data_IF_640294119417
#
_entry.id   IF_640294119417
#
_cell.length_a   1.000
_cell.length_b   1.000
_cell.length_c   1.000
_cell.angle_alpha   90.00
_cell.angle_beta   90.00
_cell.angle_gamma   90.00
#
_symmetry.space_group_name_H-M   'P 1'
#
loop_
_entity.id
_entity.type
_entity.pdbx_description
1 polymer ?
#
# COMPACT_ATOMS: atom_id res chain seq x y z
N UNK A 1 -5.87 40.06 -10.10
CA UNK A 1 -4.19 39.12 -9.71
C UNK A 1 -4.20 37.72 -9.42
N UNK A 2 -3.87 37.35 -10.73
CA UNK A 2 -3.63 35.42 -10.50
C UNK A 2 -2.74 35.02 -10.11
N UNK A 3 -2.23 34.40 -9.04
CA UNK A 3 -1.37 33.87 -8.52
C UNK A 3 -0.64 32.87 -9.20
N UNK A 4 0.34 33.03 -9.93
CA UNK A 4 1.55 32.49 -10.41
C UNK A 4 2.09 31.02 -10.09
N UNK A 5 1.71 30.13 -11.14
CA UNK A 5 2.25 29.01 -10.93
C UNK A 5 3.55 28.79 -10.23
N UNK A 6 4.12 28.42 -9.12
CA UNK A 6 5.60 27.80 -8.65
C UNK A 6 5.35 26.30 -9.39
N UNK A 7 6.23 26.43 -10.74
CA UNK A 7 6.57 24.85 -10.96
C UNK A 7 7.45 24.50 -9.96
N UNK A 8 7.43 24.03 -8.98
CA UNK A 8 8.17 23.21 -8.10
C UNK A 8 8.96 21.70 -8.42
N UNK A 9 9.95 21.84 -10.10
CA UNK A 9 10.65 20.96 -10.37
C UNK A 9 11.75 21.49 -8.60
N UNK A 10 11.40 20.84 -7.59
CA UNK A 10 12.76 20.57 -6.71
C UNK A 10 13.48 19.66 -7.30
N UNK A 11 14.93 20.60 -7.48
CA UNK A 11 15.99 19.88 -7.55
C UNK A 11 16.36 18.60 -6.54
N UNK A 12 15.80 17.02 -6.67
CA UNK A 12 15.84 15.70 -5.49
C UNK A 12 17.97 15.89 -6.09
N UNK A 13 18.78 16.41 -5.43
CA UNK A 13 19.93 15.72 -6.01
C UNK A 13 20.61 15.07 -4.90
N UNK A 14 20.89 13.80 -4.76
CA UNK A 14 21.85 12.85 -3.70
C UNK A 14 21.25 12.07 -3.33
N UNK A 15 20.68 11.22 -3.92
CA UNK A 15 20.80 9.51 -3.82
C UNK A 15 21.00 8.96 -4.80
N UNK A 16 22.05 7.98 -4.25
CA UNK A 16 22.59 6.86 -5.71
C UNK A 16 21.22 6.47 -5.83
N UNK A 17 21.34 5.90 -7.11
CA UNK A 17 20.37 5.24 -8.30
C UNK A 17 20.05 4.62 -7.87
N UNK A 18 19.24 3.94 -6.82
CA UNK A 18 19.00 2.18 -7.11
C UNK A 18 18.48 1.52 -8.43
N UNK A 19 19.36 0.52 -8.75
CA UNK A 19 18.58 -0.18 -9.82
C UNK A 19 17.46 -1.11 -9.31
N UNK A 20 16.87 -0.69 -10.90
CA UNK A 20 15.59 -1.43 -10.78
C UNK A 20 15.27 -3.23 -10.31
N UNK A 21 16.56 -3.74 -10.57
CA UNK A 21 16.60 -5.56 -9.79
C UNK A 21 16.83 -5.78 -8.49
N UNK A 22 17.89 -4.29 -7.65
CA UNK A 22 17.47 -4.27 -6.55
C UNK A 22 16.32 -3.53 -6.02
N UNK A 23 15.59 -2.55 -6.15
CA UNK A 23 14.50 -2.04 -5.57
C UNK A 23 13.42 -3.27 -5.44
N UNK A 24 13.06 -4.03 -6.69
CA UNK A 24 12.09 -5.24 -6.96
C UNK A 24 12.45 -6.57 -6.35
N UNK A 25 14.12 -6.59 -5.90
CA UNK A 25 14.02 -7.81 -5.24
C UNK A 25 14.22 -7.43 -3.60
N UNK A 26 14.59 -6.48 -2.84
CA UNK A 26 14.26 -5.66 -1.56
C UNK A 26 12.60 -5.43 -1.17
N UNK A 27 11.36 -5.59 -2.25
CA UNK A 27 10.47 -5.33 -2.06
C UNK A 27 9.45 -7.19 -1.62
N UNK A 28 10.00 -7.73 -2.99
CA UNK A 28 9.55 -8.85 -2.55
C UNK A 28 9.78 -9.62 -1.65
N UNK A 29 11.49 -9.48 -0.85
CA UNK A 29 11.72 -9.71 -0.01
C UNK A 29 10.75 -9.63 0.91
N UNK A 30 10.96 -7.76 1.45
CA UNK A 30 10.17 -7.47 2.40
C UNK A 30 8.78 -7.29 2.79
N UNK A 31 8.19 -7.34 1.38
CA UNK A 31 6.33 -7.58 1.72
C UNK A 31 5.95 -8.86 1.25
N UNK A 32 6.97 -10.20 0.90
CA UNK A 32 6.86 -11.28 0.99
C UNK A 32 5.73 -11.14 -0.23
N UNK A 33 6.01 -10.31 -1.50
CA UNK A 33 5.12 -10.52 -2.90
C UNK A 33 5.55 -11.60 -3.60
N UNK A 34 4.16 -11.80 -3.55
CA UNK A 34 3.85 -13.60 -4.71
C UNK A 34 4.64 -13.39 -6.33
N UNK A 35 4.16 -11.43 -6.61
CA UNK A 35 4.15 -11.53 -7.61
C UNK A 35 5.21 -9.74 -7.61
N UNK A 36 6.02 -10.08 -9.10
CA UNK A 36 6.69 -8.83 -9.79
C UNK A 36 5.79 -6.88 -9.60
N UNK A 37 6.61 -6.74 -8.52
CA UNK A 37 5.71 -4.99 -9.27
C UNK A 37 5.86 -4.50 -10.63
N UNK A 38 4.83 -4.28 -10.70
CA UNK A 38 4.51 -3.70 -12.72
C UNK A 38 5.53 -2.42 -12.67
N UNK A 39 6.58 -2.25 -13.43
CA UNK A 39 6.90 -1.00 -14.20
C UNK A 39 5.60 -0.66 -15.16
N UNK A 40 5.12 0.60 -15.23
CA UNK A 40 4.58 1.59 -16.44
C UNK A 40 4.78 2.74 -16.78
N UNK A 41 5.06 2.77 -18.32
CA UNK A 41 5.23 3.93 -18.70
C UNK A 41 4.28 4.35 -19.46
N UNK A 42 3.55 5.48 -19.80
CA UNK A 42 2.91 6.14 -20.98
C UNK A 42 4.09 6.79 -21.96
N UNK A 43 4.16 6.24 -23.39
CA UNK A 43 4.88 6.52 -24.39
C UNK A 43 4.28 7.52 -24.89
N UNK A 44 5.21 8.82 -25.10
CA UNK A 44 4.79 9.87 -26.05
C UNK A 44 4.72 9.88 -27.51
N UNK A 45 4.15 10.40 -28.69
CA UNK A 45 4.34 10.25 -29.60
C UNK A 45 5.51 10.23 -30.30
N UNK A 46 6.39 9.66 -31.38
CA UNK A 46 7.64 10.09 -31.62
C UNK A 46 8.79 9.17 -30.64
N UNK A 47 8.19 8.95 -29.66
CA UNK A 47 9.27 8.01 -28.44
C UNK A 47 9.36 6.56 -28.77
N UNK A 48 10.96 6.85 -29.30
CA UNK A 48 11.39 5.00 -29.36
C UNK A 48 10.74 4.14 -28.68
N UNK A 49 10.64 2.82 -28.88
CA UNK A 49 9.67 1.77 -28.19
C UNK A 49 11.29 1.32 -27.77
N UNK A 50 10.97 1.22 -25.98
CA UNK A 50 11.92 0.13 -25.57
C UNK A 50 12.18 -1.18 -26.00
N UNK A 51 13.01 -1.50 -26.08
CA UNK A 51 14.01 -2.97 -26.76
C UNK A 51 13.52 -4.24 -25.78
N UNK A 52 12.82 -4.93 -26.38
CA UNK A 52 12.78 -5.99 -25.81
C UNK A 52 11.22 -6.28 -25.22
N UNK A 53 9.90 -5.01 -25.93
CA UNK A 53 9.33 -5.12 -25.34
C UNK A 53 8.10 -5.84 -26.61
N UNK A 54 7.14 -6.62 -26.08
CA UNK A 54 6.36 -7.68 -27.19
C UNK A 54 5.09 -6.43 -26.96
N UNK A 55 4.53 -6.60 -28.46
CA UNK A 55 2.91 -6.25 -28.48
C UNK A 55 1.81 -7.67 -28.50
N UNK A 56 0.94 -7.69 -27.35
CA UNK A 56 0.30 -9.01 -27.22
C UNK A 56 -0.58 -9.26 -28.43
N UNK A 57 -0.50 -10.86 -28.69
CA UNK A 57 -1.36 -11.28 -30.64
C UNK A 57 -2.49 -10.35 -30.49
N UNK A 58 -3.38 -10.12 -29.03
CA UNK A 58 -4.57 -9.91 -29.17
C UNK A 58 -5.18 -8.74 -28.38
N UNK A 59 -5.49 -7.71 -28.26
CA UNK A 59 -5.92 -6.66 -27.24
C UNK A 59 -6.13 -7.25 -26.20
N UNK A 60 -5.75 -6.31 -25.26
CA UNK A 60 -5.65 -6.66 -23.63
C UNK A 60 -6.41 -5.73 -23.27
N UNK A 61 -7.19 -5.49 -22.46
CA UNK A 61 -7.95 -4.51 -20.96
C UNK A 61 -6.36 -4.13 -20.53
N UNK A 62 -6.56 -2.88 -20.21
CA UNK A 62 -5.20 -2.00 -19.19
C UNK A 62 -4.84 -2.49 -17.51
N UNK A 63 -5.79 -3.40 -17.19
CA UNK A 63 -5.67 -4.24 -16.34
C UNK A 63 -4.75 -5.27 -16.38
N UNK A 64 -5.35 -6.05 -17.54
CA UNK A 64 -5.13 -7.73 -18.00
C UNK A 64 -3.41 -7.51 -18.67
N UNK A 65 -3.30 -6.32 -19.22
CA UNK A 65 -1.66 -6.35 -19.35
C UNK A 65 -1.15 -5.93 -17.81
N UNK A 66 -1.26 -5.56 -17.11
CA UNK A 66 -0.66 -5.49 -15.92
C UNK A 66 -0.62 -6.89 -15.06
N UNK A 67 -2.02 -7.59 -15.12
CA UNK A 67 -1.53 -9.08 -14.75
C UNK A 67 -0.77 -9.75 -15.42
N UNK A 68 -0.28 -9.41 -16.80
CA UNK A 68 0.59 -10.15 -17.67
C UNK A 68 1.54 -9.77 -17.01
N UNK A 69 1.93 -8.59 -17.20
CA UNK A 69 3.21 -7.94 -16.40
C UNK A 69 3.75 -8.42 -15.35
N UNK A 70 2.94 -8.60 -14.39
CA UNK A 70 3.19 -8.94 -13.33
C UNK A 70 4.09 -10.65 -13.35
N UNK A 71 3.36 -11.34 -14.04
CA UNK A 71 3.85 -12.81 -14.86
C UNK A 71 5.31 -13.24 -15.21
N UNK A 72 5.90 -11.60 -15.33
CA UNK A 72 7.28 -11.72 -16.01
C UNK A 72 7.30 -11.31 -17.12
N UNK A 73 6.19 -10.56 -17.76
CA UNK A 73 6.31 -10.50 -19.69
C UNK A 73 6.23 -8.87 -19.52
N UNK A 74 6.84 -8.78 -20.65
CA UNK A 74 7.33 -6.93 -21.11
C UNK A 74 6.77 -6.73 -21.92
N UNK A 75 5.49 -5.72 -22.10
CA UNK A 75 4.58 -5.50 -23.62
C UNK A 75 4.63 -3.92 -23.56
N UNK A 76 4.17 -3.81 -25.31
CA UNK A 76 4.23 -2.74 -25.72
C UNK A 76 2.32 -3.01 -26.22
N UNK A 77 1.81 -1.81 -25.73
CA UNK A 77 0.20 -1.80 -26.19
C UNK A 77 0.22 -0.28 -27.28
N UNK A 78 0.35 -0.43 -27.98
CA UNK A 78 -0.34 0.71 -28.78
C UNK A 78 -2.05 0.91 -28.93
N UNK A 79 -2.46 1.42 -29.21
CA UNK A 79 -3.95 1.84 -28.93
C UNK A 79 -4.73 0.55 -29.70
N UNK A 80 -4.58 0.06 -30.68
CA UNK A 80 -5.36 -0.96 -31.18
C UNK A 80 -5.32 -2.31 -30.11
N UNK A 81 -4.03 -2.46 -29.27
CA UNK A 81 -3.91 -3.64 -28.68
C UNK A 81 -4.64 -3.49 -26.89
N UNK A 82 -5.18 -2.18 -27.22
CA UNK A 82 -6.40 -2.14 -25.59
C UNK A 82 -7.59 -2.58 -25.82
N UNK A 83 -8.31 -3.31 -25.54
CA UNK A 83 -9.76 -4.12 -25.37
C UNK A 83 -10.60 -3.04 -24.63
N UNK A 84 -10.08 -2.25 -23.52
CA UNK A 84 -11.31 -1.29 -23.26
C UNK A 84 -11.32 -0.04 -23.89
N UNK A 85 -12.13 0.77 -24.10
CA UNK A 85 -12.20 2.31 -24.78
C UNK A 85 -12.34 3.02 -23.75
N UNK A 86 -12.77 2.61 -22.79
CA UNK A 86 -13.24 3.71 -21.51
C UNK A 86 -11.12 3.73 -20.78
N UNK A 87 -10.67 2.67 -20.66
CA UNK A 87 -9.31 2.71 -20.46
C UNK A 87 -8.45 3.44 -21.31
N UNK A 88 -8.84 3.19 -22.79
CA UNK A 88 -7.59 3.49 -23.87
C UNK A 88 -8.15 5.21 -23.42
N UNK A 89 -9.61 5.65 -23.70
CA UNK A 89 -9.56 7.04 -23.46
C UNK A 89 -9.09 7.70 -22.39
N UNK A 90 -9.44 7.11 -21.28
CA UNK A 90 -9.12 7.89 -19.68
C UNK A 90 -7.13 8.04 -19.90
N UNK A 91 -6.49 7.08 -20.36
CA UNK A 91 -4.94 7.04 -20.66
C UNK A 91 -4.30 8.01 -21.57
N UNK A 92 -5.14 8.95 -22.36
CA UNK A 92 -4.98 9.68 -23.54
C UNK A 92 -4.64 9.29 -25.05
N UNK A 93 -5.01 7.74 -24.90
CA UNK A 93 -3.97 7.03 -25.97
C UNK A 93 -5.09 7.41 -27.36
N UNK A 94 -6.44 7.37 -27.03
CA UNK A 94 -7.78 7.57 -28.16
C UNK A 94 -8.60 8.50 -27.60
N UNK A 95 -9.24 9.48 -28.37
CA UNK A 95 -11.01 9.97 -28.12
C UNK A 95 -11.91 8.83 -27.82
N UNK A 96 -12.48 9.39 -26.75
CA UNK A 96 -13.86 8.79 -26.40
C UNK A 96 -14.96 8.71 -27.19
N UNK A 97 -15.87 7.72 -27.63
CA UNK A 97 -16.94 7.77 -28.23
C UNK A 97 -18.39 8.85 -27.34
N UNK A 98 -19.17 9.26 -28.04
CA UNK A 98 -20.12 10.18 -27.88
C UNK A 98 -20.60 9.84 -26.43
N UNK A 99 -21.07 8.37 -26.85
CA UNK A 99 -22.17 7.96 -25.97
C UNK A 99 -21.55 7.55 -24.55
N UNK A 100 -20.02 6.94 -24.56
CA UNK A 100 -18.82 6.98 -23.05
C UNK A 100 -18.71 8.10 -22.56
N UNK A 101 -18.54 9.34 -23.35
CA UNK A 101 -18.10 10.83 -22.73
C UNK A 101 -19.80 11.33 -22.32
N UNK A 102 -20.34 10.97 -22.68
CA UNK A 102 -22.13 11.30 -22.33
C UNK A 102 -21.94 11.13 -21.12
N UNK A 103 -22.03 9.30 -20.97
CA UNK A 103 -22.18 8.46 -19.87
C UNK A 103 -23.46 7.76 -20.23
N UNK A 104 -24.13 7.90 -21.41
CA UNK A 104 -24.86 7.23 -21.52
C UNK A 104 -24.58 5.42 -21.16
N UNK A 105 -23.36 5.02 -22.19
CA UNK A 105 -22.78 3.50 -21.35
C UNK A 105 -22.69 2.99 -20.22
N UNK A 106 -23.00 4.05 -19.09
CA UNK A 106 -23.30 3.58 -18.11
C UNK A 106 -24.30 2.81 -17.33
N UNK A 107 -25.57 3.99 -17.82
CA UNK A 107 -26.27 3.68 -17.81
C UNK A 107 -26.82 2.36 -18.42
N UNK A 108 -26.26 1.80 -19.71
CA UNK A 108 -26.44 0.50 -20.35
C UNK A 108 -25.71 -0.32 -20.11
N UNK A 109 -24.80 -0.30 -19.32
CA UNK A 109 -24.65 -1.16 -18.34
C UNK A 109 -24.98 -1.47 -16.91
N UNK A 110 -26.44 -0.53 -16.45
CA UNK A 110 -26.94 -0.69 -15.20
C UNK A 110 -25.74 -0.31 -14.12
N UNK A 111 -25.01 0.54 -14.14
CA UNK A 111 -23.62 0.75 -13.25
C UNK A 111 -24.32 1.90 -12.31
N UNK A 112 -24.56 2.85 -13.04
CA UNK A 112 -25.30 4.03 -12.91
C UNK A 112 -26.77 4.44 -12.47
N UNK A 113 -27.60 4.75 -11.93
CA UNK A 113 -28.49 4.79 -11.85
C UNK A 113 -29.71 5.91 -13.29
N UNK A 114 -28.79 6.99 -13.27
CA UNK A 114 -29.01 8.04 -14.45
C UNK A 114 -27.84 8.87 -14.81
N UNK A 115 -28.20 9.79 -15.84
CA UNK A 115 -27.17 10.41 -17.07
C UNK A 115 -26.37 11.40 -15.39
N UNK A 116 -27.32 12.03 -14.61
CA UNK A 116 -27.24 12.54 -13.42
C UNK A 116 -25.48 12.65 -12.63
N UNK A 117 -25.95 11.08 -12.37
CA UNK A 117 -24.94 10.24 -11.71
C UNK A 117 -23.72 9.74 -12.56
N UNK A 118 -24.01 9.58 -13.72
CA UNK A 118 -22.91 9.44 -14.76
C UNK A 118 -21.81 10.79 -15.20
N UNK A 119 -22.23 11.10 -14.79
CA UNK A 119 -21.79 12.77 -15.47
C UNK A 119 -21.20 13.17 -14.52
N UNK A 120 -21.37 13.39 -13.20
CA UNK A 120 -21.18 13.62 -12.34
C UNK A 120 -19.60 12.92 -11.75
N UNK A 121 -19.96 11.26 -11.74
CA UNK A 121 -18.45 10.64 -11.84
C UNK A 121 -17.57 10.85 -13.09
N UNK A 122 -18.29 10.65 -14.37
CA UNK A 122 -17.04 10.98 -15.30
C UNK A 122 -16.34 12.40 -15.19
N UNK A 123 -17.03 13.87 -14.94
CA UNK A 123 -16.68 15.06 -14.34
C UNK A 123 -15.44 14.58 -13.02
N UNK A 124 -15.50 13.75 -12.20
CA UNK A 124 -14.36 13.54 -11.16
C UNK A 124 -13.55 13.01 -11.52
N UNK A 125 -13.45 12.14 -12.36
CA UNK A 125 -12.65 10.85 -12.95
C UNK A 125 -11.29 11.66 -13.76
N UNK A 126 -10.11 11.60 -13.32
CA UNK A 126 -9.15 11.67 -13.74
C UNK A 126 -8.52 10.97 -15.08
N UNK A 127 -8.13 12.14 -16.24
CA UNK A 127 -7.60 11.33 -17.45
C UNK A 127 -6.96 12.31 -17.80
N UNK A 128 -6.33 12.01 -18.78
CA UNK A 128 -5.72 13.32 -19.92
C UNK A 128 -6.25 12.99 -21.54
N UNK A 129 -5.53 14.33 -21.75
CA UNK A 129 -5.92 14.73 -23.15
C UNK A 129 -5.67 13.58 -23.96
N UNK A 130 -6.98 13.56 -24.99
CA UNK A 130 -6.80 12.51 -26.22
C UNK A 130 -5.62 12.93 -27.10
N UNK A 131 -4.96 11.82 -27.75
CA UNK A 131 -3.67 11.98 -27.93
C UNK A 131 -2.40 12.39 -27.74
N UNK A 132 -2.49 12.43 -26.10
CA UNK A 132 -1.05 12.89 -25.08
C UNK A 132 0.15 12.06 -25.29
N UNK A 133 -1.00 11.06 -25.43
CA UNK A 133 0.21 9.37 -25.59
C UNK A 133 -0.41 8.27 -26.77
N UNK A 134 1.21 7.29 -27.14
CA UNK A 134 0.92 6.93 -28.21
C UNK A 134 0.80 5.51 -27.82
N UNK A 135 0.68 4.86 -26.44
CA UNK A 135 1.40 3.62 -26.38
C UNK A 135 1.53 3.42 -24.63
N UNK A 136 1.20 2.44 -24.12
CA UNK A 136 1.24 2.25 -22.96
C UNK A 136 2.53 1.05 -23.06
N UNK A 137 3.78 1.19 -21.79
CA UNK A 137 4.76 0.12 -22.17
C UNK A 137 4.75 -0.38 -20.39
N UNK A 138 4.79 -1.93 -20.73
CA UNK A 138 4.79 -2.22 -19.12
C UNK A 138 5.62 -3.61 -18.90
N UNK A 139 6.57 -3.70 -17.99
CA UNK A 139 7.34 -4.74 -17.51
C UNK A 139 7.20 -5.37 -15.99
N UNK A 140 7.96 -6.14 -15.59
CA UNK A 140 8.30 -6.30 -14.04
C UNK A 140 9.27 -5.30 -14.01
N UNK A 141 8.84 -4.50 -12.70
CA UNK A 141 10.09 -4.07 -12.15
C UNK A 141 11.72 -4.18 -12.64
N UNK A 142 12.08 -5.21 -12.11
CA UNK A 142 13.73 -6.13 -12.43
C UNK A 142 13.86 -6.29 -13.86
N UNK A 143 12.75 -6.21 -14.91
CA UNK A 143 13.29 -6.21 -15.80
C UNK A 143 13.25 -4.96 -17.23
N UNK A 144 12.47 -4.30 -16.38
CA UNK A 144 11.74 -3.06 -17.45
C UNK A 144 12.89 -2.00 -17.75
N UNK A 145 13.12 -2.23 -19.11
CA UNK A 145 14.29 -1.66 -19.89
C UNK A 145 13.87 -0.14 -20.29
N UNK A 146 13.29 0.42 -19.53
CA UNK A 146 12.69 1.77 -19.64
C UNK A 146 12.46 2.69 -18.26
N UNK A 147 12.57 3.77 -18.09
CA UNK A 147 12.41 4.82 -16.66
C UNK A 147 10.62 4.60 -16.83
N UNK A 148 9.99 3.84 -15.68
CA UNK A 148 8.37 3.74 -14.95
C UNK A 148 8.21 5.46 -15.11
N UNK A 149 7.04 5.81 -15.52
CA UNK A 149 6.48 6.77 -14.78
C UNK A 149 5.89 6.40 -13.14
N UNK A 150 5.13 5.45 -13.31
CA UNK A 150 4.71 4.74 -11.81
C UNK A 150 4.76 2.97 -12.17
N UNK A 151 4.79 2.24 -10.98
CA UNK A 151 5.38 1.05 -10.27
C UNK A 151 3.70 0.58 -9.54
N UNK A 152 2.91 -0.13 -10.11
CA UNK A 152 1.85 -0.78 -9.94
C UNK A 152 2.04 -2.52 -9.09
N UNK A 153 1.62 -2.55 -7.97
CA UNK A 153 1.37 -3.82 -7.36
C UNK A 153 0.23 -4.15 -7.21
N UNK A 154 0.19 -5.56 -7.30
CA UNK A 154 -0.96 -5.84 -7.08
C UNK A 154 -0.43 -6.89 -5.34
N UNK A 155 -1.59 -6.66 -4.36
CA UNK A 155 -1.05 -6.52 -2.58
C UNK A 155 -2.19 -7.36 -2.09
N UNK A 156 -2.22 -8.28 -1.27
CA UNK A 156 -3.13 -8.06 0.22
C UNK A 156 -2.75 -6.47 0.91
N UNK A 157 -3.92 -6.41 1.80
CA UNK A 157 -4.34 -5.62 2.37
C UNK A 157 -3.17 -5.02 3.44
N UNK A 158 -2.77 -6.56 3.87
CA UNK A 158 -1.50 -6.00 4.92
C UNK A 158 -0.08 -5.51 3.95
N UNK A 159 0.08 -6.05 3.12
CA UNK A 159 1.28 -5.57 2.14
C UNK A 159 1.22 -4.16 2.18
N UNK A 160 -0.16 -3.67 1.26
CA UNK A 160 -0.30 -2.36 1.16
C UNK A 160 -0.48 -1.12 2.24
N UNK A 161 -0.97 -1.82 3.15
CA UNK A 161 -0.30 -1.33 4.81
C UNK A 161 1.26 -0.93 4.91
N UNK A 162 1.61 -1.82 4.83
CA UNK A 162 3.36 -1.61 4.93
C UNK A 162 3.82 -0.88 3.75
N UNK A 163 3.53 -0.40 2.59
CA UNK A 163 3.30 1.13 1.73
C UNK A 163 3.36 2.19 2.22
N UNK A 164 2.12 2.41 2.67
CA UNK A 164 1.98 3.29 3.72
C UNK A 164 2.26 3.36 4.90
N UNK A 165 2.66 2.53 5.55
CA UNK A 165 3.94 2.94 7.10
C UNK A 165 5.11 3.36 6.03
N UNK A 166 5.69 2.44 5.27
CA UNK A 166 6.95 3.14 4.49
C UNK A 166 7.18 4.60 4.08
N UNK A 167 6.32 4.91 3.14
CA UNK A 167 5.52 6.40 3.56
C UNK A 167 5.82 7.20 4.11
N UNK A 168 4.77 7.09 5.44
CA UNK A 168 5.15 7.63 6.64
C UNK A 168 6.13 7.72 7.26
N UNK A 169 6.73 6.83 7.23
CA UNK A 169 8.38 6.51 7.93
C UNK A 169 9.03 7.35 7.29
N UNK A 170 8.86 8.16 5.78
CA UNK A 170 9.80 8.52 5.07
C UNK A 170 9.61 10.39 4.72
N UNK A 171 8.00 10.33 5.35
CA UNK A 171 7.34 11.74 5.10
C UNK A 171 6.35 12.51 6.75
N UNK A 172 6.24 11.86 7.52
CA UNK A 172 5.40 11.55 8.78
C UNK A 172 4.09 12.24 8.15
N UNK A 173 3.58 11.91 6.53
CA UNK A 173 2.87 12.36 6.20
C UNK A 173 1.26 11.03 6.35
N UNK A 174 0.23 11.56 6.36
CA UNK A 174 -0.76 10.61 6.12
C UNK A 174 -1.16 10.52 4.24
N UNK A 175 -1.58 9.56 4.02
CA UNK A 175 -1.78 9.04 2.83
C UNK A 175 -3.11 9.52 2.79
N UNK A 176 -3.49 10.36 1.49
CA UNK A 176 -5.14 10.44 0.93
C UNK A 176 -5.21 9.90 0.05
N UNK A 177 -5.96 9.01 -0.24
CA UNK A 177 -6.39 8.23 -1.64
C UNK A 177 -7.52 8.29 -2.52
N UNK A 178 -7.69 8.92 -3.55
CA UNK A 178 -8.64 8.79 -4.57
C UNK A 178 -9.05 7.82 -5.17
N UNK A 179 -10.21 6.94 -4.61
CA UNK A 179 -10.88 5.61 -5.40
C UNK A 179 -12.28 5.73 -5.49
N UNK A 180 -12.69 4.97 -6.17
CA UNK A 180 -13.97 4.85 -6.38
C UNK A 180 -15.09 3.31 -6.57
N UNK A 181 -14.07 2.76 -7.18
CA UNK A 181 -14.50 1.80 -7.88
C UNK A 181 -14.95 1.70 -9.01
N UNK A 182 -14.55 2.03 -9.85
CA UNK A 182 -14.66 3.03 -11.00
C UNK A 182 -13.27 3.08 -11.36
N UNK A 183 -12.94 2.64 -12.89
CA UNK A 183 -11.78 3.30 -13.47
C UNK A 183 -10.50 3.12 -12.72
N UNK A 184 -10.32 2.41 -11.78
CA UNK A 184 -9.33 1.25 -11.35
C UNK A 184 -7.68 1.66 -12.02
N UNK A 185 -7.19 0.31 -12.74
CA UNK A 185 -6.15 1.08 -12.91
C UNK A 185 -5.42 1.95 -14.14
N UNK A 186 -6.74 2.81 -14.53
CA UNK A 186 -6.21 3.46 -15.57
C UNK A 186 -6.58 4.89 -14.83
N UNK A 187 -7.47 5.37 -14.37
CA UNK A 187 -7.74 6.48 -13.85
C UNK A 187 -6.58 6.38 -12.42
N UNK A 188 -7.44 5.93 -11.34
CA UNK A 188 -7.03 5.25 -10.08
C UNK A 188 -5.48 5.71 -9.81
N UNK A 189 -4.63 4.52 -10.94
CA UNK A 189 -3.45 4.00 -10.49
C UNK A 189 -2.38 4.43 -11.66
N UNK A 190 -2.67 5.14 -12.66
CA UNK A 190 -1.86 5.58 -13.72
C UNK A 190 -2.06 6.68 -13.92
N UNK A 191 -3.10 7.28 -14.21
CA UNK A 191 -3.66 9.07 -14.21
C UNK A 191 -3.20 9.55 -13.34
N UNK A 192 -4.04 9.15 -11.65
CA UNK A 192 -4.05 9.72 -11.00
C UNK A 192 -2.47 9.87 -10.45
N UNK A 193 -1.52 9.01 -10.37
CA UNK A 193 -0.49 9.30 -9.71
C UNK A 193 0.45 9.84 -10.35
N UNK A 194 0.19 9.74 -11.91
CA UNK A 194 1.16 10.85 -12.86
C UNK A 194 0.56 12.00 -12.54
N UNK A 195 -0.49 12.33 -12.27
CA UNK A 195 -1.09 13.77 -12.52
C UNK A 195 -0.44 14.36 -11.05
N UNK A 196 -0.54 13.77 -10.14
CA UNK A 196 -0.16 14.35 -8.57
C UNK A 196 0.74 13.98 -8.41
N UNK A 197 1.71 13.40 -8.35
CA UNK A 197 3.16 12.56 -7.88
C UNK A 197 2.73 12.02 -6.36
N UNK A 198 1.68 11.83 -6.13
CA UNK A 198 1.37 10.78 -5.06
C UNK A 198 0.95 9.04 -4.92
N UNK A 199 0.91 8.24 -4.12
CA UNK A 199 0.73 7.44 -4.22
C UNK A 199 -1.13 7.16 -4.08
N UNK A 200 -1.35 6.09 -5.18
CA UNK A 200 -2.77 6.20 -4.97
C UNK A 200 -3.05 4.45 -4.89
N UNK A 201 -4.08 4.14 -4.14
CA UNK A 201 -4.84 2.82 -4.05
C UNK A 201 -5.97 2.91 -5.08
N UNK A 202 -6.14 1.42 -5.57
CA UNK A 202 -7.49 0.90 -6.17
C UNK A 202 -8.19 -0.22 -5.57
N UNK A 203 -9.69 -0.13 -5.29
CA UNK A 203 -9.84 -1.98 -5.07
C UNK A 203 -10.07 -2.78 -6.29
N UNK A 204 -9.40 -2.30 -7.53
CA UNK A 204 -9.95 -2.95 -8.47
C UNK A 204 -11.35 -2.75 -9.10
N UNK A 205 -12.03 -2.01 -10.15
CA UNK A 205 -13.10 -1.72 -10.51
C UNK A 205 -13.72 -2.57 -10.85
N UNK A 206 -14.94 -2.67 -11.22
CA UNK A 206 -16.09 -3.44 -11.35
C UNK A 206 -15.40 -4.20 -12.98
N UNK A 207 -14.72 -3.19 -13.91
CA UNK A 207 -14.19 -4.08 -15.15
C UNK A 207 -13.19 -4.62 -14.58
N UNK A 208 -12.24 -4.55 -14.34
CA UNK A 208 -11.46 -5.01 -13.68
C UNK A 208 -11.44 -6.94 -12.78
N UNK A 209 -12.33 -6.75 -12.35
CA UNK A 209 -12.35 -7.46 -11.16
C UNK A 209 -13.13 -9.00 -12.36
N UNK A 210 -14.10 -8.12 -13.00
CA UNK A 210 -15.20 -9.05 -13.44
C UNK A 210 -13.11 -9.34 -15.11
N UNK A 211 -12.87 -9.31 -15.28
CA UNK A 211 -12.31 -9.14 -16.56
C UNK A 211 -10.69 -9.36 -16.49
N UNK A 212 -9.78 -9.63 -15.20
CA UNK A 212 -9.12 -10.50 -14.91
C UNK A 212 -8.61 -11.32 -13.58
N UNK A 213 -7.53 -11.70 -13.42
CA UNK A 213 -7.50 -12.69 -12.30
C UNK A 213 -7.49 -11.85 -10.91
N UNK A 214 -7.98 -10.99 -10.34
CA UNK A 214 -7.85 -9.69 -9.09
C UNK A 214 -8.71 -11.07 -8.31
N UNK A 215 -8.15 -11.45 -7.11
CA UNK A 215 -8.41 -12.02 -6.41
C UNK A 215 -9.37 -11.07 -5.15
N UNK A 216 -10.25 -11.71 -4.06
CA UNK A 216 -11.09 -10.50 -3.44
C UNK A 216 -10.19 -10.36 -2.52
N UNK A 217 -9.23 -11.16 -2.31
CA UNK A 217 -7.96 -10.55 -0.69
C UNK A 217 -6.94 -9.72 -1.41
N UNK A 218 -7.02 -9.25 -3.30
CA UNK A 218 -6.05 -8.42 -3.30
C UNK A 218 -6.65 -7.32 -3.73
N UNK A 219 -5.98 -6.56 -3.93
CA UNK A 219 -6.28 -4.71 -4.05
C UNK A 219 -4.45 -4.06 -5.05
N UNK A 220 -4.84 -2.95 -5.54
CA UNK A 220 -3.85 -2.19 -6.22
C UNK A 220 -3.17 -1.10 -5.21
N UNK A 221 -1.60 -1.11 -5.88
CA UNK A 221 -1.13 0.24 -4.80
C UNK A 221 -0.46 0.33 -6.09
N UNK A 222 -0.60 1.70 -6.22
CA UNK A 222 0.62 2.69 -7.36
C UNK A 222 1.29 3.87 -7.03
N UNK A 223 2.42 3.75 -6.99
CA UNK A 223 3.54 4.44 -6.16
C UNK A 223 4.23 5.31 -7.55
N UNK A 224 4.75 6.39 -7.74
CA UNK A 224 5.64 7.33 -8.21
C UNK A 224 6.70 6.89 -8.45
N UNK A 225 7.60 6.37 -9.96
CA UNK A 225 8.70 5.94 -9.66
C UNK A 225 9.65 6.59 -9.17
N UNK A 226 9.79 8.25 -8.67
CA UNK A 226 10.48 8.89 -7.88
C UNK A 226 10.22 8.50 -6.74
N UNK A 227 9.60 8.07 -6.13
CA UNK A 227 9.31 7.61 -4.82
C UNK A 227 9.85 6.64 -4.61
N UNK A 228 10.17 5.40 -5.28
CA UNK A 228 10.44 4.24 -4.95
C UNK A 228 11.81 3.74 -4.16
N UNK A 229 12.75 4.39 -4.29
CA UNK A 229 14.21 4.15 -3.79
C UNK A 229 14.02 4.53 -2.46
N UNK A 230 13.30 5.86 -1.56
CA UNK A 230 13.00 6.25 -0.29
C UNK A 230 11.96 5.41 0.20
N UNK A 231 11.08 4.61 -0.50
CA UNK A 231 10.11 3.75 -0.21
C UNK A 231 10.70 2.24 0.38
N UNK A 232 11.55 1.85 -0.42
CA UNK A 232 12.25 0.73 -0.10
C UNK A 232 13.86 0.61 0.97
N UNK A 233 14.27 1.68 1.33
CA UNK A 233 14.71 1.79 2.69
C UNK A 233 14.05 1.81 3.43
N UNK A 234 12.83 2.52 3.63
CA UNK A 234 11.77 2.70 4.47
C UNK A 234 11.37 1.19 4.67
N UNK A 235 10.95 0.44 3.78
CA UNK A 235 10.67 -0.88 4.07
C UNK A 235 11.51 -1.59 4.62
N UNK A 236 12.97 -1.91 4.15
CA UNK A 236 13.99 -2.44 5.24
C UNK A 236 13.89 -2.10 6.34
N UNK A 237 14.46 -1.11 6.97
CA UNK A 237 13.91 -0.84 7.94
C UNK A 237 13.29 -0.91 9.06
N UNK A 238 11.99 -1.22 8.37
CA UNK A 238 10.74 -1.64 9.09
C UNK A 238 10.71 -3.32 8.89
N UNK A 239 11.27 -3.79 8.08
CA UNK A 239 11.69 -5.42 8.08
C UNK A 239 12.39 -5.66 9.09
N UNK A 240 13.19 -5.14 9.99
CA UNK A 240 14.09 -4.91 11.16
C UNK A 240 13.38 -5.66 12.20
N UNK A 241 12.13 -5.03 12.44
CA UNK A 241 11.34 -5.33 13.38
C UNK A 241 9.84 -5.29 13.57
N UNK A 242 9.28 -4.30 13.00
CA UNK A 242 8.10 -4.01 13.01
C UNK A 242 7.45 -4.92 12.30
N UNK A 243 7.57 -5.36 10.84
CA UNK A 243 7.21 -6.54 9.89
C UNK A 243 6.93 -7.86 10.30
N UNK A 244 7.97 -8.26 11.11
CA UNK A 244 8.00 -9.88 11.55
C UNK A 244 7.32 -9.45 12.96
N UNK A 245 7.02 -8.36 13.60
CA UNK A 245 6.52 -8.38 15.05
C UNK A 245 5.00 -8.43 14.59
N UNK A 246 4.22 -7.65 13.78
CA UNK A 246 3.09 -7.57 13.28
C UNK A 246 2.60 -9.35 12.81
N UNK A 247 3.44 -9.61 11.86
CA UNK A 247 2.94 -10.75 11.36
C UNK A 247 3.13 -12.15 12.54
N UNK A 248 3.95 -12.07 13.38
CA UNK A 248 4.16 -12.77 14.48
C UNK A 248 3.08 -13.17 15.34
N UNK A 249 2.28 -11.42 15.10
CA UNK A 249 0.61 -11.66 16.24
C UNK A 249 1.22 -11.51 17.78
N UNK A 250 2.02 -10.97 18.23
CA UNK A 250 2.90 -11.12 19.55
C UNK A 250 1.82 -10.27 20.61
N UNK A 251 1.14 -10.10 20.22
CA UNK A 251 0.06 -8.74 21.11
C UNK A 251 -0.95 -9.18 21.20
N UNK A 252 -1.25 -10.53 20.41
CA UNK A 252 -2.99 -11.35 20.66
C UNK A 252 -3.34 -12.05 21.86
N UNK A 253 -3.99 -11.02 22.64
CA UNK A 253 -4.74 -11.42 23.64
C UNK A 253 -5.96 -12.39 23.48
N UNK A 254 -6.21 -13.83 24.23
CA UNK A 254 -7.19 -14.42 23.72
C UNK A 254 -8.46 -13.95 22.82
N UNK A 255 -8.15 -14.71 21.48
CA UNK A 255 -9.70 -14.54 20.56
C UNK A 255 -10.43 -15.25 21.33
N UNK A 256 -11.63 -14.51 22.06
CA UNK A 256 -12.86 -14.91 22.73
C UNK A 256 -13.93 -14.59 21.74
N UNK A 257 -14.19 -16.19 21.37
CA UNK A 257 -15.06 -16.39 20.40
C UNK A 257 -16.45 -16.25 21.15
N UNK A 258 -16.63 -16.21 22.36
CA UNK A 258 -18.28 -15.97 22.84
C UNK A 258 -17.58 -14.99 24.26
N UNK A 259 -17.92 -14.22 24.94
CA UNK A 259 -17.85 -13.38 25.69
C UNK A 259 -19.03 -13.42 26.73
N UNK A 260 -18.96 -14.06 28.18
CA UNK A 260 -19.62 -14.12 29.01
C UNK A 260 -20.15 -13.54 29.74
N UNK A 261 -20.57 -13.30 30.15
CA UNK A 261 -21.02 -11.94 31.48
C UNK A 261 -19.56 -12.45 32.52
N UNK A 262 -18.99 -10.80 33.24
CA UNK A 262 -18.35 -10.90 33.84
C UNK A 262 -18.92 -11.61 35.16
N UNK A 263 -18.52 -12.51 36.24
CA UNK A 263 -18.75 -13.29 37.16
C UNK A 263 -18.69 -11.85 38.01
N UNK A 264 -19.49 -11.97 39.39
CA UNK A 264 -19.92 -10.90 39.86
C UNK A 264 -18.66 -10.44 41.35
N UNK A 265 -18.33 -11.94 41.16
CA UNK A 265 -16.72 -12.50 41.59
C UNK A 265 -15.50 -11.70 41.50
N UNK A 266 -15.37 -11.58 40.16
CA UNK A 266 -13.83 -11.15 39.77
C UNK A 266 -13.21 -9.92 40.36
N UNK A 267 -13.44 -8.98 41.10
CA UNK A 267 -12.24 -8.27 41.76
C UNK A 267 -11.14 -8.55 41.36
N UNK A 268 -11.04 -9.34 40.40
CA UNK A 268 -9.44 -10.19 40.57
C UNK A 268 -8.40 -9.51 40.98
N UNK A 269 -7.33 -9.51 42.15
CA UNK A 269 -6.63 -8.57 41.79
C UNK A 269 -5.05 -9.02 41.19
N UNK A 270 -4.58 -8.60 39.92
CA UNK A 270 -3.24 -9.10 39.03
C UNK A 270 -2.29 -9.21 39.68
N UNK A 271 -1.75 -9.77 39.17
CA UNK A 271 0.04 -9.85 39.73
C UNK A 271 0.76 -10.26 38.28
N UNK A 272 1.56 -9.51 38.46
CA UNK A 272 2.86 -8.62 37.78
C UNK A 272 3.56 -9.44 38.46
N UNK A 273 4.86 -10.45 37.69
CA UNK A 273 6.05 -10.96 37.82
C UNK A 273 6.67 -9.93 36.91
N UNK A 274 8.13 -10.01 36.93
CA UNK A 274 9.25 -9.48 36.34
C UNK A 274 10.69 -10.55 36.48
N UNK A 275 10.52 -11.28 35.33
CA UNK A 275 12.18 -12.34 35.12
C UNK A 275 13.57 -10.78 35.05
N UNK A 276 13.90 -10.48 36.06
CA UNK A 276 14.96 -9.98 36.41
C UNK A 276 16.42 -10.13 35.37
N UNK A 277 16.66 -11.24 35.09
CA UNK A 277 17.73 -11.81 34.40
C UNK A 277 17.23 -11.49 32.95
N UNK A 278 16.32 -11.55 32.59
CA UNK A 278 15.76 -11.65 30.90
C UNK A 278 15.56 -9.88 30.86
N UNK A 279 14.61 -9.20 31.64
CA UNK A 279 14.97 -8.03 31.54
C UNK A 279 15.89 -7.02 31.21
N UNK A 280 16.54 -6.56 30.06
CA UNK A 280 17.54 -5.36 29.92
C UNK A 280 17.46 -4.40 29.89
N UNK A 281 16.34 -3.83 30.92
CA UNK A 281 16.19 -2.45 31.07
C UNK A 281 15.78 -1.54 29.92
N UNK A 282 15.50 -2.26 29.01
CA UNK A 282 14.77 -1.30 27.36
C UNK A 282 13.98 -0.06 27.95
N UNK A 283 13.35 -0.33 29.10
CA UNK A 283 12.27 0.73 28.87
C UNK A 283 10.48 1.11 28.36
N UNK A 284 9.96 -0.29 27.49
CA UNK A 284 8.99 -0.31 27.19
C UNK A 284 7.61 -0.55 27.57
N UNK A 285 7.95 -1.57 28.33
CA UNK A 285 6.63 -1.27 29.86
C UNK A 285 6.08 -0.24 30.88
N UNK A 286 7.36 0.57 31.00
CA UNK A 286 7.49 1.72 31.34
C UNK A 286 6.18 2.42 30.29
N UNK A 287 7.11 3.15 29.38
CA UNK A 287 6.66 3.96 27.93
C UNK A 287 5.33 3.50 27.82
N UNK A 288 4.48 2.37 27.44
CA UNK A 288 3.58 1.72 26.76
C UNK A 288 2.38 1.61 27.94
N UNK A 289 2.80 1.30 29.11
CA UNK A 289 1.66 1.19 30.30
C UNK A 289 1.03 3.04 30.78
N UNK A 290 -0.41 2.24 30.16
CA UNK A 290 -1.63 3.37 30.51
C UNK A 290 -1.49 3.78 31.74
N UNK A 291 -1.75 2.62 32.64
CA UNK A 291 -2.01 3.19 34.19
C UNK A 291 -0.53 3.12 35.03
N UNK A 292 0.49 3.30 34.08
CA UNK A 292 1.89 3.62 35.09
C UNK A 292 2.20 2.92 35.82
N UNK A 293 2.08 1.61 35.93
CA UNK A 293 2.37 0.60 36.74
C UNK A 293 3.88 0.47 36.50
N UNK A 294 4.77 0.52 35.91
CA UNK A 294 6.08 0.32 36.10
C UNK A 294 7.14 1.82 36.19
N UNK A 295 8.20 1.64 37.17
CA UNK A 295 9.06 2.51 36.97
C UNK A 295 10.56 1.71 36.48
N UNK A 296 11.62 2.52 36.23
CA UNK A 296 12.77 1.75 35.88
C UNK A 296 13.42 2.17 37.00
N UNK A 297 13.88 1.19 37.53
CA UNK A 297 14.91 0.79 39.14
C UNK A 297 16.04 -0.09 38.73
N UNK A 298 17.13 0.08 40.05
CA UNK A 298 18.22 -0.27 40.05
C UNK A 298 18.51 -1.28 40.59
N UNK A 299 18.12 -3.12 39.94
CA UNK A 299 18.24 -4.18 40.55
C UNK A 299 19.11 -4.87 40.30
N UNK A 300 20.02 -5.68 40.77
CA UNK A 300 21.03 -6.49 41.12
C UNK A 300 22.33 -5.94 39.59
N UNK A 301 22.60 -4.44 40.13
CA UNK A 301 23.49 -3.52 39.70
C UNK A 301 23.04 -3.04 38.30
N UNK A 302 21.88 -3.75 37.71
CA UNK A 302 21.35 -3.14 36.91
C UNK A 302 20.36 -2.45 36.00
N UNK A 303 19.91 -1.79 35.49
CA UNK A 303 18.28 -1.04 35.14
C UNK A 303 17.24 -1.83 34.63
N UNK A 304 16.44 -2.09 35.85
CA UNK A 304 14.98 -2.88 35.14
C UNK A 304 13.84 -2.61 35.47
N UNK A 305 12.76 -3.12 35.36
CA UNK A 305 11.65 -3.14 34.95
C UNK A 305 10.97 -3.44 36.41
N UNK A 306 10.50 -2.10 37.46
CA UNK A 306 10.03 -2.71 38.70
C UNK A 306 8.30 -2.53 38.66
N UNK A 307 7.37 -3.24 39.14
CA UNK A 307 5.95 -3.01 39.16
C UNK A 307 5.87 -1.86 40.41
N UNK A 308 5.53 -1.39 40.36
CA UNK A 308 5.40 -0.03 41.57
C UNK A 308 4.13 0.35 41.90
N UNK A 309 3.35 0.47 40.86
CA UNK A 309 2.05 0.69 40.64
C UNK A 309 0.88 -0.36 40.74
N UNK A 310 1.08 -1.96 41.30
CA UNK A 310 0.20 -3.27 40.97
C UNK A 310 -0.72 -2.69 40.80
N UNK A 311 -1.66 -2.27 41.24
CA UNK A 311 -3.12 -1.38 41.79
C UNK A 311 -3.95 -0.72 40.86
N UNK A 312 -2.78 -0.19 39.51
CA UNK A 312 -3.13 0.39 39.26
C UNK A 312 -3.42 -0.28 37.00
N UNK A 313 -3.17 -1.62 37.63
CA UNK A 313 -2.89 -2.82 36.18
C UNK A 313 -4.55 -3.09 35.40
N UNK A 314 -4.81 -2.14 34.86
CA UNK A 314 -6.09 -2.64 34.11
C UNK A 314 -6.34 -3.63 33.09
N UNK A 315 -5.03 -4.91 33.48
CA UNK A 315 -4.92 -6.33 32.80
C UNK A 315 -4.88 -6.05 31.21
N UNK A 316 -4.03 -5.34 30.83
CA UNK A 316 -4.28 -4.69 29.01
C UNK A 316 -3.25 -5.51 28.44
N UNK A 317 -2.11 -5.78 29.00
CA UNK A 317 -1.44 -6.71 28.38
C UNK A 317 -0.03 -6.09 27.76
N UNK A 318 -0.11 -5.11 27.66
CA UNK A 318 0.33 -4.10 26.91
C UNK A 318 2.15 -4.28 27.28
N UNK A 319 2.53 -4.21 28.49
CA UNK A 319 3.53 -4.68 29.06
C UNK A 319 4.11 -5.79 28.53
N UNK A 320 3.39 -7.21 28.61
CA UNK A 320 4.01 -8.06 28.18
C UNK A 320 4.31 -8.30 26.85
N UNK A 321 3.68 -7.88 25.95
CA UNK A 321 3.62 -7.74 24.40
C UNK A 321 4.93 -6.89 24.28
N UNK A 322 5.03 -5.83 24.50
CA UNK A 322 5.74 -5.04 24.56
C UNK A 322 7.22 -4.98 24.80
N UNK A 323 7.71 -6.20 25.22
CA UNK A 323 9.14 -6.64 26.30
C UNK A 323 9.19 -7.48 25.23
N UNK A 324 10.65 -7.42 24.49
CA UNK A 324 11.61 -8.20 23.69
C UNK A 324 11.83 -9.08 24.20
N UNK A 325 12.60 -8.98 25.41
CA UNK A 325 12.97 -10.04 26.37
C UNK A 325 11.75 -11.38 27.06
N UNK A 326 10.49 -11.03 26.91
CA UNK A 326 9.66 -11.82 27.36
C UNK A 326 9.31 -11.44 28.43
N UNK A 327 9.80 -10.79 28.96
CA UNK A 327 10.20 -10.88 30.71
C UNK A 327 9.32 -10.47 31.79
N UNK A 328 8.17 -10.28 31.40
CA UNK A 328 7.19 -9.83 32.26
C UNK A 328 5.97 -10.64 31.84
N UNK A 329 4.95 -11.42 33.38
CA UNK A 329 3.88 -12.28 33.25
C UNK A 329 2.75 -11.72 33.74
N UNK A 330 1.75 -11.65 33.71
CA UNK A 330 0.59 -11.10 34.06
C UNK A 330 -0.60 -12.46 34.05
N UNK A 331 -0.72 -12.25 35.67
CA UNK A 331 -1.89 -13.38 36.00
C UNK A 331 -3.25 -12.65 37.04
N UNK A 332 -4.15 -13.37 36.69
CA UNK A 332 -5.27 -13.03 37.35
C UNK A 332 -5.13 -13.98 38.86
N UNK A 333 -5.04 -13.19 40.20
CA UNK A 333 -5.54 -14.31 41.20
C UNK A 333 -6.55 -14.48 41.30
N UNK A 334 -6.91 -15.90 41.38
CA UNK A 334 -8.32 -16.64 41.73
C UNK A 334 -8.97 -17.14 40.25
N UNK A 335 -8.05 -17.61 39.14
CA UNK A 335 -8.51 -18.83 38.25
C UNK A 335 -7.18 -19.90 37.88
#
# INVERSE_FOLDING_TARGET
>A
MRPESRSGRGEWKGFAEMDNQRMAEALRRTLGLRWSPVALRLLKRGEEIPKGLVEPPMPLRHCQSIIVARRGNSLYLPPRKHACPDGAGILGLVEMSPKLRSGELYLLFKKLPNLECARKMIAGRPEFAPGSYAATALAPLETAAFVPDVVIFTLWPEQAMWLCCAQTYTSGERQVFYTSGYNSTCADLTVKVMQSGKMNISFGCYGARASSEIDDFELYVSVPYGMLPLLVEALEKLALKSIPEERNKIYIHPVMDNVSKPSEEASGAVELEVNWEACDGCGLCQAFCPGNVFEMKTVNRAKKAYPAFVERCSACYTCVGQCPHKAIQLRHRGV
#
